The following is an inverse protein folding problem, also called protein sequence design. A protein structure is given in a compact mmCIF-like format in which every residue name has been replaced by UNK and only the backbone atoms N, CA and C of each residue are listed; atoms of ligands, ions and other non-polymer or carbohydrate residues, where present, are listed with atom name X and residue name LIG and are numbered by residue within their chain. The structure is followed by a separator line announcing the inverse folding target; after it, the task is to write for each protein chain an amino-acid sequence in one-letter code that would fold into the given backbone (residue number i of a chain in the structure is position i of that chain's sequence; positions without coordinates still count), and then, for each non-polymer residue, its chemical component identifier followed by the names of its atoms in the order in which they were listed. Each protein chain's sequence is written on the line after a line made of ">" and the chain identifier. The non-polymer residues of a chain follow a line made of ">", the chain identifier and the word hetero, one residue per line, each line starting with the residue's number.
data_IF_809497212430
#
_entry.id   IF_809497212430
#
_cell.length_a   1.000
_cell.length_b   1.000
_cell.length_c   1.000
_cell.angle_alpha   90.00
_cell.angle_beta   90.00
_cell.angle_gamma   90.00
#
_symmetry.space_group_name_H-M   'P 1'
#
loop_
_entity.id
_entity.type
_entity.pdbx_description
1 polymer ?
#
# COMPACT_ATOMS: atom_id res chain seq x y z
N UNK A 1 10.18 -4.45 -2.90
CA UNK A 1 9.93 -2.46 -2.23
C UNK A 1 8.40 -2.77 -3.05
N UNK A 2 7.70 -1.87 -2.35
CA UNK A 2 6.67 -1.68 -2.86
C UNK A 2 6.36 -0.47 -3.71
N UNK A 3 6.62 -0.65 -4.99
CA UNK A 3 5.94 0.47 -5.94
C UNK A 3 4.82 1.53 -6.19
N UNK A 4 5.35 2.49 -6.74
CA UNK A 4 3.64 3.57 -7.24
C UNK A 4 2.97 3.26 -7.94
N UNK A 5 3.12 2.18 -8.67
CA UNK A 5 2.25 1.40 -9.37
C UNK A 5 1.53 0.43 -8.73
N UNK A 6 2.42 -0.77 -7.95
CA UNK A 6 1.51 -1.09 -7.02
C UNK A 6 0.46 -0.73 -5.79
N UNK A 7 1.18 0.81 -5.17
CA UNK A 7 -0.18 1.11 -4.81
C UNK A 7 -1.38 1.94 -5.45
N UNK A 8 -1.07 2.20 -6.63
CA UNK A 8 -2.48 3.02 -7.39
C UNK A 8 -3.17 1.69 -7.80
N UNK A 9 -2.56 0.88 -7.89
CA UNK A 9 -3.33 -0.97 -8.11
C UNK A 9 -3.82 -1.62 -6.93
N UNK A 10 -3.65 -1.43 -6.06
CA UNK A 10 -4.30 -1.37 -4.64
C UNK A 10 -5.34 -0.55 -4.26
N UNK A 11 -5.22 0.91 -4.67
CA UNK A 11 -6.41 1.67 -4.79
C UNK A 11 -7.44 1.38 -5.76
N UNK A 12 -7.06 1.20 -6.76
CA UNK A 12 -7.70 0.67 -8.35
C UNK A 12 -8.78 -0.49 -7.51
N UNK A 13 -8.27 -1.36 -7.11
CA UNK A 13 -8.70 -2.37 -6.79
C UNK A 13 -9.49 -2.52 -5.72
N UNK A 14 -9.36 -1.80 -4.73
CA UNK A 14 -10.48 -1.40 -3.49
C UNK A 14 -11.57 -0.13 -3.78
N UNK A 15 -11.12 0.68 -4.65
CA UNK A 15 -13.04 0.94 -5.57
C UNK A 15 -13.82 0.49 -6.56
N UNK A 16 -12.99 -0.78 -6.77
CA UNK A 16 -13.54 -1.38 -7.44
C UNK A 16 -14.52 -2.92 -6.55
N UNK A 17 -14.46 -2.76 -5.31
CA UNK A 17 -15.11 -3.41 -4.29
C UNK A 17 -13.91 -4.44 -3.73
N UNK A 18 -12.93 -4.83 -3.87
CA UNK A 18 -11.99 -6.06 -2.93
C UNK A 18 -11.76 -5.74 -1.92
N UNK A 19 -12.02 -6.68 -1.22
CA UNK A 19 -11.63 -6.85 0.22
C UNK A 19 -10.12 -6.40 0.20
N UNK A 20 -9.34 -6.27 1.25
CA UNK A 20 -7.99 -6.19 1.43
C UNK A 20 -7.72 -7.63 1.40
N UNK A 21 -8.21 -8.56 1.81
CA UNK A 21 -7.83 -10.13 1.79
C UNK A 21 -7.58 -10.45 0.41
N UNK A 22 -8.44 -10.04 -0.32
CA UNK A 22 -8.34 -10.26 -1.80
C UNK A 22 -7.39 -9.56 -2.99
N UNK A 23 -7.30 -8.57 -2.36
CA UNK A 23 -6.12 -7.44 -2.87
C UNK A 23 -4.63 -8.38 -2.37
N UNK A 24 -4.68 -8.42 -0.89
CA UNK A 24 -3.25 -8.68 -0.65
C UNK A 24 -3.17 -10.85 -1.60
N UNK A 25 -4.13 -11.07 -1.58
CA UNK A 25 -3.23 -12.48 -2.24
C UNK A 25 -3.39 -12.20 -4.34
N UNK A 26 -4.02 -10.87 -4.39
CA UNK A 26 -4.11 -10.96 -6.00
C UNK A 26 -2.50 -10.36 -6.31
N UNK A 27 -1.89 -9.79 -5.08
CA UNK A 27 -0.55 -8.96 -5.40
C UNK A 27 0.81 -9.29 -5.03
N UNK A 28 0.01 -10.53 -4.31
CA UNK A 28 1.43 -11.30 -3.66
C UNK A 28 2.09 -10.41 -2.24
N UNK A 29 1.21 -9.46 -1.36
CA UNK A 29 1.72 -8.76 -0.36
C UNK A 29 1.14 -8.90 0.78
N UNK A 30 1.94 -8.07 1.78
CA UNK A 30 0.81 -8.56 3.42
C UNK A 30 -1.02 -7.62 3.08
N UNK A 31 -1.69 -8.06 4.19
CA UNK A 31 -2.73 -7.48 4.01
C UNK A 31 -2.51 -5.75 4.98
N UNK A 32 -1.38 -5.75 5.86
CA UNK A 32 -1.04 -4.39 6.18
C UNK A 32 -0.54 -3.81 5.64
N UNK A 33 0.76 -4.41 4.46
CA UNK A 33 0.83 -3.03 3.44
C UNK A 33 -0.44 -2.45 2.51
N UNK A 34 -1.69 -3.65 2.49
CA UNK A 34 -2.95 -3.08 1.49
C UNK A 34 -3.48 -2.24 2.38
N UNK A 35 -3.55 -2.55 3.96
CA UNK A 35 -4.03 -1.80 5.20
C UNK A 35 -3.48 0.00 5.08
N UNK A 36 -1.95 -0.02 4.96
CA UNK A 36 -1.51 0.72 5.35
C UNK A 36 -1.55 1.77 4.18
N UNK A 37 -1.49 1.68 2.87
CA UNK A 37 -1.75 2.06 1.42
C UNK A 37 -2.64 2.65 1.35
N UNK A 38 -3.99 2.22 1.75
CA UNK A 38 -5.67 2.48 1.61
C UNK A 38 -6.00 3.39 2.36
N UNK A 39 -5.59 3.45 3.62
CA UNK A 39 -5.27 4.39 4.86
C UNK A 39 -4.42 5.94 4.44
N UNK A 40 -3.48 5.50 3.69
CA UNK A 40 -2.68 7.21 3.07
C UNK A 40 -3.77 7.74 2.21
N UNK A 41 -4.28 8.90 2.72
CA UNK A 41 -5.09 10.11 2.19
C UNK A 41 -4.56 10.31 0.68
N UNK A 42 -3.36 10.69 -0.03
CA UNK A 42 -3.00 11.17 -0.93
C UNK A 42 -1.32 10.98 -1.19
N UNK A 43 -0.96 11.37 0.05
CA UNK A 43 0.70 11.48 -0.57
C UNK A 43 1.43 9.75 -0.78
N UNK A 44 1.75 9.96 -1.50
CA UNK A 44 3.06 9.18 -2.23
C UNK A 44 3.39 8.83 -0.82
N UNK A 45 4.12 7.38 -0.52
CA UNK A 45 5.24 7.22 0.17
C UNK A 45 6.57 8.48 0.50
N UNK A 46 6.84 9.26 0.52
CA UNK A 46 8.09 10.02 0.78
C UNK A 46 9.05 9.30 1.54
N UNK A 47 9.41 8.51 1.27
CA UNK A 47 10.52 7.83 2.22
C UNK A 47 11.45 8.69 2.48
N UNK A 48 11.15 9.33 3.89
CA UNK A 48 12.50 9.78 4.45
C UNK A 48 13.26 8.77 5.48
N UNK A 49 14.65 8.79 5.24
CA UNK A 49 15.69 7.75 5.68
C UNK A 49 15.18 8.15 7.48
N UNK A 50 15.57 6.59 8.01
CA UNK A 50 15.02 6.66 9.50
C UNK A 50 16.43 7.47 9.83
N UNK A 51 15.66 8.14 10.95
CA UNK A 51 16.63 8.77 11.62
C UNK A 51 17.65 7.92 12.52
N UNK A 52 18.79 8.58 12.53
CA UNK A 52 19.97 7.73 12.54
C UNK A 52 19.87 7.62 14.53
N UNK A 53 19.41 6.41 15.27
CA UNK A 53 19.79 6.57 16.70
C UNK A 53 21.30 7.18 17.17
N UNK A 54 21.04 7.98 17.73
CA UNK A 54 21.84 8.90 18.42
C UNK A 54 22.54 8.20 19.71
#
# INVERSE_FOLDING_TARGET
>A
MVTFETVMEIKILHKQGMSSRAIAKKLGISRNTVKRYLKAKSELPEYSPRPRAT
#
